data_IF_685649405659
#
_entry.id   IF_685649405659
#
_cell.length_a   1.000
_cell.length_b   1.000
_cell.length_c   1.000
_cell.angle_alpha   90.00
_cell.angle_beta   90.00
_cell.angle_gamma   90.00
#
_symmetry.space_group_name_H-M   'P 1'
#
loop_
_entity.id
_entity.type
_entity.pdbx_description
1 polymer ?
#
# COMPACT_ATOMS: atom_id res chain seq x y z
N UNK A 1 0.22 14.84 -14.36
CA UNK A 1 -0.47 14.84 -13.17
C UNK A 1 1.12 15.70 -11.93
N UNK A 2 0.29 16.60 -11.95
CA UNK A 2 0.84 17.90 -10.68
C UNK A 2 1.76 17.32 -9.87
N UNK A 3 2.84 17.72 -9.43
CA UNK A 3 3.83 17.98 -8.33
C UNK A 3 3.18 18.16 -7.19
N UNK A 4 3.14 17.44 -6.26
CA UNK A 4 2.44 17.53 -5.17
C UNK A 4 3.00 18.70 -3.87
N UNK A 5 2.45 19.73 -3.27
CA UNK A 5 3.60 20.71 -2.15
C UNK A 5 4.36 20.20 -1.38
N UNK A 6 5.52 20.37 -1.58
CA UNK A 6 6.85 19.62 -0.32
C UNK A 6 7.21 20.60 0.01
N UNK A 7 8.10 20.83 1.14
CA UNK A 7 8.64 21.34 2.38
C UNK A 7 9.89 20.54 2.21
N UNK A 8 10.96 21.44 1.80
CA UNK A 8 12.53 20.69 1.76
C UNK A 8 12.89 21.21 2.97
N UNK A 9 13.51 20.30 4.16
CA UNK A 9 13.68 19.94 4.88
C UNK A 9 15.57 19.17 5.16
N UNK A 10 16.21 19.80 4.31
CA UNK A 10 17.24 18.72 3.53
C UNK A 10 17.95 18.31 5.04
N UNK A 11 18.17 16.76 4.70
CA UNK A 11 19.09 16.15 5.63
C UNK A 11 20.38 16.34 5.13
N UNK A 12 21.71 17.10 6.20
CA UNK A 12 22.81 17.04 6.13
C UNK A 12 23.35 15.70 5.54
N UNK A 13 24.50 16.07 4.48
CA UNK A 13 24.86 14.27 4.11
C UNK A 13 25.85 13.95 5.82
N UNK A 14 25.56 12.91 5.87
CA UNK A 14 26.11 11.90 7.05
C UNK A 14 26.07 10.61 6.99
N UNK A 15 27.17 9.56 7.63
CA UNK A 15 27.15 7.98 7.42
C UNK A 15 25.76 7.79 8.00
N UNK A 16 24.66 7.93 8.88
CA UNK A 16 24.01 7.52 9.74
C UNK A 16 22.35 7.47 9.08
N UNK A 17 22.33 8.40 8.33
CA UNK A 17 20.94 9.23 7.42
C UNK A 17 21.28 9.17 6.22
N UNK A 18 22.07 9.69 5.66
CA UNK A 18 22.47 10.71 4.01
C UNK A 18 23.79 10.19 3.86
N UNK A 19 23.81 9.05 3.39
CA UNK A 19 25.52 8.66 3.05
C UNK A 19 26.00 9.21 2.03
N UNK A 20 24.67 9.75 0.94
CA UNK A 20 24.90 10.54 -0.50
C UNK A 20 25.47 9.25 -1.78
N UNK A 21 24.61 7.58 -1.19
CA UNK A 21 24.80 6.61 -1.91
C UNK A 21 24.20 7.16 -3.29
N UNK A 22 24.25 6.55 -4.12
CA UNK A 22 23.29 7.58 -5.07
C UNK A 22 21.51 5.82 -5.66
N UNK A 23 21.02 6.68 -5.80
CA UNK A 23 19.48 5.76 -5.83
C UNK A 23 18.88 5.80 -7.54
N UNK A 24 18.69 4.76 -7.94
CA UNK A 24 17.34 4.55 -9.21
C UNK A 24 16.45 4.22 -8.70
N UNK A 25 15.18 4.40 -7.75
CA UNK A 25 14.49 3.50 -7.45
C UNK A 25 13.29 3.26 -8.52
N UNK A 26 12.99 2.15 -8.13
CA UNK A 26 12.00 1.11 -8.69
C UNK A 26 10.65 0.57 -7.97
N UNK A 27 10.78 1.13 -6.65
CA UNK A 27 9.61 1.07 -5.34
C UNK A 27 9.35 2.19 -4.83
N UNK A 28 8.15 2.15 -4.01
CA UNK A 28 8.07 3.48 -3.07
C UNK A 28 7.22 2.31 -1.95
N UNK A 29 8.32 2.98 -0.76
CA UNK A 29 8.05 2.09 0.32
C UNK A 29 7.47 2.77 1.42
N UNK A 30 5.87 2.81 2.34
CA UNK A 30 5.66 3.50 2.74
C UNK A 30 5.72 2.06 4.33
N UNK A 31 6.18 2.94 5.27
CA UNK A 31 6.40 3.37 6.64
C UNK A 31 5.09 4.13 7.66
N UNK A 32 5.39 4.13 8.53
CA UNK A 32 4.78 4.75 9.63
C UNK A 32 5.46 5.01 10.49
N UNK A 33 5.28 6.64 11.02
CA UNK A 33 6.45 7.36 12.58
C UNK A 33 6.25 6.27 13.96
N UNK A 34 5.59 5.64 13.61
CA UNK A 34 5.90 4.29 14.83
C UNK A 34 5.08 4.94 16.62
N UNK A 35 4.66 5.88 15.98
CA UNK A 35 3.65 6.96 17.47
C UNK A 35 2.33 7.47 16.42
N UNK A 36 1.52 7.25 17.00
CA UNK A 36 0.05 7.93 17.05
C UNK A 36 0.07 9.10 17.39
N UNK A 37 -0.66 10.09 16.66
CA UNK A 37 -0.98 11.18 17.19
C UNK A 37 0.67 11.71 17.43
N UNK A 38 1.56 11.67 16.96
CA UNK A 38 2.65 12.63 17.51
C UNK A 38 2.39 13.29 16.05
N UNK A 39 3.25 14.66 15.89
CA UNK A 39 3.22 15.08 14.33
C UNK A 39 4.45 14.96 13.92
N UNK A 40 4.28 14.25 12.22
CA UNK A 40 5.37 14.59 11.50
C UNK A 40 6.69 14.88 11.41
N UNK A 41 6.49 16.27 11.63
CA UNK A 41 7.97 17.24 11.85
C UNK A 41 8.79 16.70 12.94
N UNK A 42 8.44 15.68 14.13
CA UNK A 42 9.15 15.32 15.05
C UNK A 42 10.03 14.61 14.44
N UNK A 43 9.52 13.59 13.66
CA UNK A 43 10.45 12.75 12.55
C UNK A 43 11.24 13.43 11.69
N UNK A 44 11.01 14.04 11.17
CA UNK A 44 12.08 14.94 10.90
C UNK A 44 13.31 15.77 11.43
N UNK A 45 12.88 16.14 12.91
CA UNK A 45 13.81 16.52 13.67
C UNK A 45 14.59 15.66 14.02
N UNK A 46 14.24 14.06 14.68
CA UNK A 46 14.56 13.13 14.77
C UNK A 46 15.75 12.65 13.86
N UNK A 47 15.51 12.64 12.05
CA UNK A 47 16.47 12.28 11.50
C UNK A 47 17.46 13.29 11.44
N UNK A 48 17.51 14.71 11.16
CA UNK A 48 18.09 15.52 11.05
C UNK A 48 18.96 16.18 12.03
N UNK A 49 18.32 16.29 13.31
CA UNK A 49 19.20 16.51 14.67
C UNK A 49 19.67 15.47 15.27
N UNK A 50 19.00 14.32 15.58
CA UNK A 50 19.58 13.12 16.28
C UNK A 50 20.24 12.50 15.86
N UNK A 51 19.61 11.36 14.79
CA UNK A 51 20.28 10.49 14.09
C UNK A 51 21.52 10.63 13.21
N UNK A 52 21.03 11.73 12.39
CA UNK A 52 22.01 12.72 11.51
C UNK A 52 23.80 13.30 12.79
N UNK A 53 23.63 12.74 13.60
CA UNK A 53 24.70 13.27 14.65
C UNK A 53 25.27 12.29 15.61
N UNK A 54 24.89 10.69 15.02
CA UNK A 54 24.70 9.99 15.40
C UNK A 54 24.86 9.01 16.26
N UNK A 55 23.38 9.48 16.97
CA UNK A 55 22.56 8.63 17.66
C UNK A 55 23.12 7.38 18.01
N UNK A 56 22.89 6.84 19.59
CA UNK A 56 23.22 5.33 19.77
C UNK A 56 21.87 4.76 21.01
N UNK A 57 21.91 3.45 20.55
CA UNK A 57 20.90 2.73 21.68
C UNK A 57 21.99 1.51 22.05
N UNK A 58 22.27 1.24 23.12
CA UNK A 58 22.47 0.07 23.81
C UNK A 58 23.90 0.14 23.16
N UNK A 59 25.00 1.23 23.03
CA UNK A 59 26.45 1.31 22.68
C UNK A 59 26.23 1.58 20.81
N UNK A 60 25.04 0.99 20.20
CA UNK A 60 25.31 0.64 18.18
C UNK A 60 24.72 1.94 18.44
N UNK A 61 25.49 2.29 16.93
CA UNK A 61 24.79 3.64 16.10
C UNK A 61 23.45 3.12 15.46
N UNK A 62 22.46 3.81 15.21
CA UNK A 62 21.10 4.00 14.34
C UNK A 62 21.45 4.28 13.45
N UNK A 63 20.96 3.99 12.41
CA UNK A 63 21.30 4.29 11.04
C UNK A 63 19.55 4.26 10.63
N UNK A 64 19.30 5.93 10.79
CA UNK A 64 17.87 5.57 10.34
C UNK A 64 17.34 7.18 9.45
N UNK A 65 16.59 6.91 8.13
CA UNK A 65 15.95 8.20 7.49
C UNK A 65 14.92 7.73 6.71
N UNK A 66 14.06 8.92 6.23
CA UNK A 66 13.25 8.54 5.21
C UNK A 66 13.55 10.07 3.81
N UNK A 67 13.11 9.30 2.65
CA UNK A 67 12.81 10.46 1.82
C UNK A 67 12.38 11.41 1.83
N UNK A 68 10.88 10.94 2.30
CA UNK A 68 9.77 11.94 2.75
C UNK A 68 9.20 11.54 4.40
N UNK A 69 9.11 12.39 4.70
CA UNK A 69 7.85 12.40 5.77
C UNK A 69 6.43 13.05 5.80
N UNK A 70 5.23 12.77 6.09
CA UNK A 70 4.09 13.34 5.85
C UNK A 70 3.43 13.50 6.98
N UNK A 71 3.19 14.62 7.11
CA UNK A 71 2.49 15.07 8.68
C UNK A 71 1.19 15.07 9.09
N UNK A 72 0.70 15.15 10.21
CA UNK A 72 -1.10 14.85 10.36
C UNK A 72 -1.96 15.66 9.35
N UNK A 73 -1.36 17.05 9.35
CA UNK A 73 -2.34 17.85 8.75
C UNK A 73 -1.38 17.88 7.28
N UNK A 74 -1.27 16.59 6.60
CA UNK A 74 -1.04 16.64 5.41
C UNK A 74 0.39 16.44 4.56
N UNK A 75 1.20 17.92 5.53
CA UNK A 75 2.29 18.73 5.21
C UNK A 75 2.73 17.78 4.87
N UNK A 76 3.82 17.38 3.44
CA UNK A 76 4.24 16.73 2.96
C UNK A 76 6.14 17.60 3.29
N UNK A 77 7.09 16.57 4.02
CA UNK A 77 8.43 17.11 3.75
C UNK A 77 9.60 16.16 3.24
N UNK A 78 9.99 17.27 2.30
CA UNK A 78 11.14 15.95 1.45
C UNK A 78 12.85 16.22 2.50
N UNK A 79 13.52 15.21 2.84
CA UNK A 79 14.35 14.88 3.66
C UNK A 79 15.82 14.34 2.59
N UNK A 80 15.57 13.56 1.65
CA UNK A 80 16.53 13.68 0.73
C UNK A 80 16.46 13.02 -0.42
N UNK A 81 17.07 13.84 -1.39
CA UNK A 81 17.25 13.74 -2.98
C UNK A 81 16.76 12.13 -3.39
N UNK A 82 15.61 12.24 -4.45
CA UNK A 82 14.87 10.59 -5.08
C UNK A 82 16.73 10.45 -5.64
N UNK A 83 17.41 10.85 -6.13
CA UNK A 83 18.49 10.25 -6.79
C UNK A 83 20.05 9.61 -5.48
N UNK A 84 19.58 9.79 -4.39
CA UNK A 84 20.25 9.30 -3.16
C UNK A 84 19.79 8.32 -1.99
N UNK A 85 20.04 7.33 -1.91
CA UNK A 85 19.93 6.43 -0.88
C UNK A 85 19.33 6.90 0.46
N UNK A 86 18.32 6.31 1.50
CA UNK A 86 18.09 6.85 2.42
C UNK A 86 18.07 5.28 3.86
N UNK A 87 18.30 5.35 4.81
CA UNK A 87 17.98 4.04 5.74
C UNK A 87 16.64 3.79 6.30
N UNK A 88 15.75 3.18 5.56
CA UNK A 88 13.93 3.76 5.63
C UNK A 88 13.55 1.87 5.89
N UNK A 89 14.07 0.57 4.91
CA UNK A 89 13.28 -0.04 3.91
C UNK A 89 14.63 -1.26 4.17
N UNK A 90 15.73 -1.63 5.11
CA UNK A 90 16.56 -2.36 5.05
C UNK A 90 16.86 -2.86 3.86
N UNK A 91 16.72 -4.28 2.95
CA UNK A 91 17.35 -4.61 1.83
C UNK A 91 17.14 -3.58 0.50
N UNK A 92 15.76 -3.13 0.74
CA UNK A 92 15.40 -2.00 -0.24
C UNK A 92 15.59 -1.02 -0.41
N UNK A 93 16.58 -0.17 0.66
CA UNK A 93 17.04 0.94 0.68
C UNK A 93 17.69 0.78 -0.87
N UNK A 94 18.36 0.26 -1.50
CA UNK A 94 19.44 0.28 -2.70
C UNK A 94 17.97 0.33 -3.85
N UNK A 95 16.94 0.54 -4.03
CA UNK A 95 16.10 0.77 -4.73
C UNK A 95 14.36 1.17 -4.58
N UNK A 96 14.42 1.21 -3.12
CA UNK A 96 13.15 2.22 -3.25
C UNK A 96 13.56 3.58 -2.41
N UNK A 97 12.34 4.37 -2.50
CA UNK A 97 12.06 5.52 -1.89
C UNK A 97 11.25 5.63 -0.55
N UNK A 98 11.75 5.69 0.22
CA UNK A 98 10.75 5.52 1.59
C UNK A 98 9.90 6.82 1.67
N UNK A 99 8.82 6.22 2.53
CA UNK A 99 8.28 7.47 2.92
C UNK A 99 7.26 7.48 4.38
N UNK A 100 7.67 8.02 5.80
CA UNK A 100 7.02 7.88 6.80
C UNK A 100 6.15 8.54 6.48
N UNK A 101 5.44 7.97 7.11
CA UNK A 101 3.72 8.39 7.49
C UNK A 101 3.11 8.87 8.93
N UNK A 102 3.02 9.84 9.71
CA UNK A 102 2.30 10.52 10.67
C UNK A 102 0.29 9.70 10.86
N UNK A 103 0.57 9.12 11.99
CA UNK A 103 -0.87 8.35 11.98
C UNK A 103 -1.65 8.96 13.66
N UNK A 104 -2.75 8.48 13.68
CA UNK A 104 -3.33 8.52 14.56
C UNK A 104 -4.53 7.77 15.68
N UNK A 105 -4.61 8.00 16.39
CA UNK A 105 -5.60 6.99 16.87
C UNK A 105 -4.82 5.72 17.43
N UNK A 106 -5.51 4.84 18.56
CA UNK A 106 -5.16 3.68 19.24
C UNK A 106 -4.80 2.60 17.81
N UNK A 107 -5.44 2.31 16.98
CA UNK A 107 -5.15 1.79 15.30
C UNK A 107 -3.94 2.30 14.50
N UNK A 108 -3.62 3.16 14.95
CA UNK A 108 -2.77 4.55 14.12
C UNK A 108 -3.18 3.96 12.50
N UNK A 109 -4.51 4.28 12.34
CA UNK A 109 -5.01 4.71 11.08
C UNK A 109 -4.70 6.44 10.14
N UNK A 110 -4.86 7.06 9.23
CA UNK A 110 -4.21 7.96 8.67
C UNK A 110 -5.68 9.41 8.53
N UNK A 111 -5.48 10.42 9.24
CA UNK A 111 -6.14 11.73 8.86
C UNK A 111 -6.56 11.84 7.29
N UNK A 112 -7.72 12.40 7.28
CA UNK A 112 -7.78 12.72 5.73
C UNK A 112 -6.63 13.58 5.14
N UNK A 113 -6.26 14.45 5.22
CA UNK A 113 -5.60 15.42 4.98
C UNK A 113 -3.62 14.27 5.05
N UNK A 114 -3.45 13.50 5.80
CA UNK A 114 -2.69 12.97 5.91
C UNK A 114 -2.67 11.89 4.47
N UNK A 115 -3.89 11.02 4.45
CA UNK A 115 -3.98 10.28 3.55
C UNK A 115 -4.32 10.65 2.36
N UNK A 116 -4.98 11.57 1.95
CA UNK A 116 -4.83 12.20 0.75
C UNK A 116 -3.05 12.87 0.36
N UNK A 117 -2.63 13.37 1.01
CA UNK A 117 -1.12 13.51 0.91
C UNK A 117 -0.57 12.34 0.28
N UNK A 118 -0.51 11.08 1.05
CA UNK A 118 -0.12 10.29 0.88
C UNK A 118 -0.05 9.17 -0.44
N UNK A 119 -1.59 9.31 -0.64
CA UNK A 119 -1.94 9.44 -2.23
C UNK A 119 -1.32 10.11 -3.53
N UNK A 120 -1.29 11.53 -2.92
CA UNK A 120 -0.71 12.26 -4.42
C UNK A 120 1.04 11.97 -4.41
N UNK A 121 1.21 12.17 -3.24
CA UNK A 121 3.12 12.13 -3.49
C UNK A 121 3.32 10.23 -3.89
N UNK A 122 3.00 9.44 -3.67
CA UNK A 122 3.10 8.14 -3.94
C UNK A 122 2.18 7.94 -5.81
N UNK A 123 1.50 8.59 -6.28
CA UNK A 123 1.07 8.57 -7.04
C UNK A 123 1.81 9.40 -8.41
N UNK A 124 2.18 10.40 -7.94
CA UNK A 124 3.19 11.30 -8.28
C UNK A 124 4.65 10.82 -8.49
N UNK A 125 5.24 9.74 -7.37
CA UNK A 125 6.71 9.41 -7.48
C UNK A 125 6.26 7.95 -8.65
N UNK A 126 5.37 7.31 -8.49
CA UNK A 126 5.21 6.40 -9.68
C UNK A 126 4.98 6.90 -11.23
N UNK A 127 4.23 8.03 -11.26
CA UNK A 127 3.93 8.75 -12.64
C UNK A 127 5.58 8.88 -12.87
N UNK A 128 6.03 9.65 -12.18
CA UNK A 128 7.50 10.20 -12.49
C UNK A 128 8.66 9.29 -13.39
N UNK A 129 8.24 7.69 -12.68
CA UNK A 129 9.03 6.71 -12.94
C UNK A 129 8.47 5.69 -13.61
N UNK A 130 7.46 5.80 -14.19
CA UNK A 130 6.60 4.78 -14.88
C UNK A 130 6.18 3.47 -14.10
N UNK A 131 6.28 3.56 -12.83
CA UNK A 131 6.09 2.43 -11.93
C UNK A 131 4.28 2.42 -11.83
N UNK A 132 4.00 1.15 -11.82
CA UNK A 132 2.47 0.92 -11.50
C UNK A 132 2.29 0.74 -9.71
N UNK A 133 1.62 1.93 -9.48
CA UNK A 133 1.12 1.82 -7.64
C UNK A 133 0.44 0.34 -7.36
N UNK A 134 0.17 -0.45 -8.31
CA UNK A 134 -0.98 -1.88 -7.45
C UNK A 134 0.45 -2.71 -7.34
N UNK A 135 1.24 -2.93 -7.59
CA UNK A 135 2.94 -4.09 -7.66
C UNK A 135 4.30 -3.17 -7.22
N UNK A 136 4.16 -1.55 -7.20
CA UNK A 136 5.54 -0.71 -7.00
C UNK A 136 5.37 -0.03 -5.97
N UNK A 137 4.36 -0.32 -5.31
CA UNK A 137 3.82 0.81 -3.90
C UNK A 137 3.94 -1.01 -3.06
N UNK A 138 5.42 -1.03 -2.12
CA UNK A 138 5.32 -1.52 -0.93
C UNK A 138 5.48 -1.33 0.66
N UNK A 139 4.88 -2.19 1.20
CA UNK A 139 5.30 -1.87 2.77
C UNK A 139 6.51 -2.27 3.77
N UNK A 140 7.12 -1.80 4.27
CA UNK A 140 8.03 -2.28 4.56
C UNK A 140 8.24 -3.73 5.24
N UNK A 141 6.95 -4.38 5.85
CA UNK A 141 6.68 -5.33 6.26
C UNK A 141 6.77 -6.44 4.76
N UNK A 142 6.60 -6.35 3.60
CA UNK A 142 7.00 -7.02 2.60
C UNK A 142 8.30 -7.43 2.18
N UNK A 143 9.37 -6.65 2.81
CA UNK A 143 10.55 -6.50 2.74
C UNK A 143 11.19 -7.50 4.29
N UNK A 144 10.97 -7.36 4.67
CA UNK A 144 11.09 -8.04 6.11
C UNK A 144 10.49 -9.22 6.83
N UNK A 145 9.25 -8.98 6.26
CA UNK A 145 8.19 -10.05 6.91
C UNK A 145 7.65 -9.79 8.40
N UNK A 146 6.46 -10.22 8.34
CA UNK A 146 5.65 -10.01 9.27
C UNK A 146 5.93 -10.47 10.97
N UNK A 147 6.98 -11.12 11.10
CA UNK A 147 7.50 -12.03 11.97
C UNK A 147 8.77 -10.61 12.48
N UNK A 148 9.28 -9.80 11.40
CA UNK A 148 9.94 -9.12 12.19
C UNK A 148 9.84 -7.72 12.26
N UNK A 149 8.55 -7.29 11.27
CA UNK A 149 8.49 -6.06 11.62
C UNK A 149 6.67 -5.59 11.10
N UNK A 150 5.84 -4.88 12.07
CA UNK A 150 4.79 -4.26 11.04
C UNK A 150 4.54 -2.98 11.17
N UNK A 151 4.88 -2.97 9.28
CA UNK A 151 5.13 -1.67 9.21
C UNK A 151 4.65 -1.61 7.73
N UNK A 152 3.74 -0.51 7.60
CA UNK A 152 3.02 0.39 8.47
C UNK A 152 1.84 -0.49 9.12
N UNK A 153 2.03 -0.52 10.50
CA UNK A 153 1.10 -1.40 11.30
C UNK A 153 -0.67 -1.49 10.74
N UNK A 154 -1.60 -0.27 10.74
CA UNK A 154 -2.57 -0.08 10.09
C UNK A 154 -2.81 -1.33 9.06
N UNK A 155 -2.14 -0.69 8.30
CA UNK A 155 -1.89 -1.47 6.62
C UNK A 155 -1.41 -2.56 6.74
N UNK A 156 -0.84 -3.19 7.55
CA UNK A 156 -0.47 -4.76 7.83
C UNK A 156 -1.57 -5.32 8.23
N UNK A 157 -2.59 -5.14 9.46
CA UNK A 157 -3.66 -5.23 10.21
C UNK A 157 -4.78 -5.24 9.70
N UNK A 158 -4.79 -4.78 8.15
CA UNK A 158 -5.93 -4.35 7.77
C UNK A 158 -5.44 -4.11 5.97
N UNK A 159 -5.39 -5.53 5.35
CA UNK A 159 -4.96 -5.79 3.91
C UNK A 159 -5.56 -5.32 2.50
N UNK A 160 -7.33 -5.06 3.10
CA UNK A 160 -7.91 -4.66 2.28
C UNK A 160 -8.01 -3.18 2.28
N UNK A 161 -7.57 -2.00 3.61
CA UNK A 161 -7.42 -0.60 2.82
C UNK A 161 -5.69 -0.16 2.51
N UNK A 162 -4.78 -1.28 2.65
CA UNK A 162 -3.58 -1.52 2.12
C UNK A 162 -3.79 -1.80 0.36
N UNK A 163 -4.92 -2.23 -0.09
CA UNK A 163 -5.29 -2.37 -1.75
C UNK A 163 -5.66 -1.20 -2.24
N UNK A 164 -6.75 -0.72 -1.31
CA UNK A 164 -7.61 0.17 -1.75
C UNK A 164 -6.91 1.14 -1.61
N UNK A 165 -5.68 1.52 -0.85
CA UNK A 165 -4.80 2.63 -1.21
C UNK A 165 -4.30 2.71 -2.29
N UNK A 166 -3.59 1.88 -3.10
CA UNK A 166 -2.98 1.45 -3.64
C UNK A 166 -3.35 1.79 -5.05
N UNK A 167 -4.86 1.12 -5.23
CA UNK A 167 -5.67 1.32 -6.39
C UNK A 167 -6.08 3.16 -6.27
N UNK A 168 -6.15 3.79 -4.84
CA UNK A 168 -6.46 5.30 -5.37
C UNK A 168 -5.31 6.00 -5.41
N UNK A 169 -4.03 5.28 -5.47
CA UNK A 169 -2.65 5.90 -6.20
C UNK A 169 -2.98 5.66 -7.67
N UNK A 170 -3.25 4.36 -7.83
CA UNK A 170 -3.44 4.01 -9.41
C UNK A 170 -4.36 5.01 -10.26
N UNK A 171 -5.46 5.13 -9.45
CA UNK A 171 -6.56 6.03 -10.20
C UNK A 171 -6.53 7.46 -10.49
N UNK A 172 -5.61 8.10 -9.23
CA UNK A 172 -5.17 9.23 -9.34
C UNK A 172 -4.13 10.16 -10.33
N UNK A 173 -2.86 8.89 -10.32
CA UNK A 173 -2.34 8.55 -11.11
C UNK A 173 -2.61 8.75 -12.87
N UNK A 174 -3.32 7.64 -12.84
CA UNK A 174 -4.13 7.18 -14.17
C UNK A 174 -5.09 8.40 -15.17
N UNK A 175 -5.53 9.72 -13.87
CA UNK A 175 -6.68 10.56 -14.45
C UNK A 175 -7.64 10.31 -14.16
N UNK A 176 -8.09 9.15 -13.48
CA UNK A 176 -9.21 8.46 -13.42
C UNK A 176 -10.07 9.28 -12.77
N UNK A 177 -9.62 9.40 -11.40
CA UNK A 177 -10.12 10.01 -10.34
C UNK A 177 -9.24 11.59 -9.89
N UNK A 178 -10.23 12.84 -9.80
CA UNK A 178 -9.14 13.63 -9.50
C UNK A 178 -9.07 13.87 -7.47
N UNK A 179 -7.61 14.26 -6.96
CA UNK A 179 -7.01 13.89 -5.81
C UNK A 179 -8.70 14.91 -4.94
N UNK A 180 -9.06 15.64 -4.73
CA UNK A 180 -10.32 15.99 -4.26
C UNK A 180 -11.54 14.74 -4.02
N UNK A 181 -11.93 13.77 -4.74
CA UNK A 181 -12.35 13.14 -4.57
C UNK A 181 -12.27 11.43 -4.02
N UNK A 182 -10.71 12.18 -3.57
CA UNK A 182 -9.83 10.42 -2.88
C UNK A 182 -10.65 10.81 -1.12
N UNK A 183 -11.38 9.85 -0.62
CA UNK A 183 -11.53 9.47 0.53
C UNK A 183 -10.58 8.64 1.14
N UNK A 184 -10.93 8.88 2.13
CA UNK A 184 -10.29 8.29 3.31
C UNK A 184 -10.33 7.18 3.93
N UNK A 185 -9.99 5.74 3.26
CA UNK A 185 -10.72 4.64 3.19
C UNK A 185 -10.60 3.91 5.11
N UNK A 186 -9.53 4.76 5.62
CA UNK A 186 -8.72 4.06 6.47
C UNK A 186 -9.89 5.03 7.98
N UNK A 187 -10.76 5.65 7.68
CA UNK A 187 -11.31 6.30 8.73
C UNK A 187 -12.77 5.82 9.16
N UNK A 188 -13.03 4.48 7.90
CA UNK A 188 -14.33 4.24 7.94
C UNK A 188 -14.46 2.42 8.70
N UNK A 189 -14.84 2.70 10.08
CA UNK A 189 -15.36 0.82 10.75
C UNK A 189 -16.36 0.52 9.56
N UNK A 190 -16.10 -0.30 8.55
CA UNK A 190 -17.14 -1.30 7.89
C UNK A 190 -17.67 -0.85 6.91
N UNK A 191 -16.99 0.50 6.07
CA UNK A 191 -17.10 0.75 4.32
C UNK A 191 -16.49 0.75 3.74
N UNK A 192 -16.47 -0.51 2.86
CA UNK A 192 -15.45 0.03 2.04
C UNK A 192 -16.06 0.44 0.66
N UNK A 193 -15.88 1.65 0.70
CA UNK A 193 -16.20 2.56 -0.83
C UNK A 193 -15.94 2.07 -1.52
N UNK A 194 -15.61 0.95 -2.32
CA UNK A 194 -15.30 0.84 -3.77
C UNK A 194 -15.96 1.98 -4.46
N UNK A 195 -14.78 3.19 -5.19
CA UNK A 195 -15.41 3.32 -5.79
C UNK A 195 -15.12 2.80 -7.44
N UNK A 196 -16.47 2.77 -8.46
CA UNK A 196 -16.33 1.83 -9.10
C UNK A 196 -15.54 2.68 -10.49
N UNK A 197 -15.14 1.64 -11.26
CA UNK A 197 -14.29 1.59 -12.30
C UNK A 197 -15.94 1.92 -12.80
N UNK A 198 -15.90 2.92 -13.53
CA UNK A 198 -17.30 3.54 -14.33
C UNK A 198 -17.88 3.40 -15.41
N UNK A 199 -17.49 1.30 -15.54
CA UNK A 199 -17.76 0.77 -16.48
C UNK A 199 -18.78 -0.65 -15.76
N UNK A 200 -18.41 -1.00 -14.57
CA UNK A 200 -19.41 -2.29 -14.31
C UNK A 200 -19.67 -1.95 -12.64
N UNK A 201 -21.09 -1.34 -12.67
CA UNK A 201 -21.75 -1.44 -11.33
C UNK A 201 -22.75 -2.57 -11.27
N UNK A 202 -22.47 -3.54 -10.64
CA UNK A 202 -23.27 -5.16 -9.82
C UNK A 202 -22.56 -5.51 -9.22
N UNK A 203 -22.89 -5.86 -7.60
CA UNK A 203 -22.00 -6.64 -6.90
C UNK A 203 -22.60 -8.00 -7.68
N UNK A 204 -21.48 -8.49 -8.31
CA UNK A 204 -21.93 -9.78 -8.92
C UNK A 204 -21.88 -11.00 -7.85
N UNK A 205 -22.77 -11.50 -7.54
CA UNK A 205 -22.75 -12.75 -6.80
C UNK A 205 -23.06 -14.00 -7.67
N UNK A 206 -22.07 -15.09 -6.94
CA UNK A 206 -21.96 -16.20 -7.42
C UNK A 206 -22.60 -17.48 -6.80
N UNK A 207 -23.70 -18.03 -7.47
CA UNK A 207 -24.19 -19.42 -6.83
C UNK A 207 -23.02 -20.34 -7.33
N UNK A 208 -22.93 -21.58 -5.99
CA UNK A 208 -22.86 -22.66 -6.23
C UNK A 208 -23.78 -23.91 -6.94
N UNK A 209 -23.39 -24.13 -7.95
CA UNK A 209 -24.69 -25.54 -8.71
C UNK A 209 -24.32 -26.78 -7.90
N UNK A 210 -22.77 -27.08 -8.35
CA UNK A 210 -22.03 -28.03 -7.78
C UNK A 210 -20.83 -27.85 -7.12
N UNK A 211 -20.35 -28.85 -6.26
CA UNK A 211 -19.55 -28.70 -5.64
C UNK A 211 -18.22 -28.33 -6.11
N UNK A 212 -17.38 -27.50 -5.47
CA UNK A 212 -16.30 -26.65 -6.22
C UNK A 212 -15.23 -26.49 -5.56
N UNK A 213 -13.73 -26.94 -5.72
CA UNK A 213 -12.51 -26.28 -5.50
C UNK A 213 -12.35 -24.77 -5.26
N UNK A 214 -11.69 -24.93 -4.52
CA UNK A 214 -11.19 -23.54 -4.28
C UNK A 214 -9.62 -22.97 -4.07
N UNK A 215 -9.08 -22.51 -4.57
CA UNK A 215 -7.71 -22.39 -4.80
C UNK A 215 -7.52 -21.37 -4.06
N UNK A 216 -5.45 -20.88 -3.94
CA UNK A 216 -4.90 -20.39 -3.32
C UNK A 216 -4.40 -19.08 -4.76
N UNK A 217 -4.91 -20.10 -6.13
CA UNK A 217 -3.92 -19.44 -6.97
C UNK A 217 -4.95 -19.09 -7.96
N UNK A 218 -5.14 -18.28 -9.09
CA UNK A 218 -5.59 -18.32 -10.77
C UNK A 218 -5.04 -19.55 -11.71
N UNK A 219 -5.41 -20.78 -11.21
CA UNK A 219 -5.02 -21.85 -11.89
C UNK A 219 -5.78 -22.95 -11.64
N UNK A 220 -5.85 -24.20 -12.85
CA UNK A 220 -6.49 -25.49 -12.52
C UNK A 220 -5.16 -26.56 -11.47
N UNK A 221 -3.98 -25.94 -11.75
CA UNK A 221 -3.38 -27.23 -10.58
C UNK A 221 -4.18 -27.77 -9.36
N UNK A 222 -3.63 -29.16 -9.15
CA UNK A 222 -4.16 -29.90 -7.63
C UNK A 222 -3.22 -29.29 -6.80
N UNK A 223 -2.38 -28.44 -6.75
CA UNK A 223 -1.30 -27.96 -5.42
C UNK A 223 -2.10 -26.72 -5.53
N UNK A 224 -2.96 -25.89 -6.03
CA UNK A 224 -3.92 -24.68 -5.75
C UNK A 224 -4.49 -25.18 -4.93
N UNK A 225 -5.22 -26.03 -5.24
CA UNK A 225 -6.57 -26.06 -4.37
C UNK A 225 -6.64 -26.41 -2.09
N UNK A 226 -6.86 -25.28 -1.98
CA UNK A 226 -6.99 -25.34 -0.37
C UNK A 226 -8.45 -25.73 0.17
N UNK A 227 -9.43 -25.97 -0.49
CA UNK A 227 -10.89 -26.52 -0.47
C UNK A 227 -11.88 -27.00 -1.25
N UNK A 228 -12.85 -26.97 -0.69
CA UNK A 228 -14.21 -27.19 -1.52
C UNK A 228 -15.36 -26.78 -0.98
N UNK A 229 -16.23 -25.22 -1.93
CA UNK A 229 -17.27 -24.97 -1.34
C UNK A 229 -18.49 -25.89 -2.12
N UNK A 230 -19.86 -25.77 -1.70
CA UNK A 230 -20.51 -26.77 -1.09
C UNK A 230 -21.71 -25.99 -2.02
N UNK A 231 -22.65 -27.18 -2.61
CA UNK A 231 -23.49 -26.72 -3.60
C UNK A 231 -24.51 -25.94 -2.44
N UNK A 232 -25.01 -24.70 -3.42
CA UNK A 232 -25.97 -24.17 -2.82
C UNK A 232 -25.39 -23.01 -2.32
N UNK A 233 -24.13 -22.52 -1.73
CA UNK A 233 -23.41 -21.46 -1.28
C UNK A 233 -23.82 -20.46 -2.26
N UNK A 234 -23.78 -19.18 -1.85
CA UNK A 234 -23.47 -17.92 -2.35
C UNK A 234 -22.16 -17.15 -2.16
N UNK A 235 -21.43 -16.56 -3.04
CA UNK A 235 -19.84 -15.72 -2.73
C UNK A 235 -19.81 -14.67 -3.55
N UNK A 236 -19.67 -13.64 -3.04
CA UNK A 236 -19.09 -12.20 -3.84
C UNK A 236 -18.37 -12.69 -4.56
N UNK A 237 -18.36 -12.09 -6.06
CA UNK A 237 -17.24 -12.06 -7.06
C UNK A 237 -16.97 -10.37 -6.95
N UNK A 238 -15.50 -10.68 -6.84
CA UNK A 238 -14.16 -9.14 -6.58
C UNK A 238 -13.72 -8.71 -8.43
N UNK A 239 -13.42 -9.97 -8.90
CA UNK A 239 -12.60 -10.13 -10.29
C UNK A 239 -13.32 -11.07 -10.69
N UNK A 240 -13.02 -11.23 -12.64
CA UNK A 240 -13.13 -12.39 -13.10
C UNK A 240 -11.50 -11.88 -14.08
N UNK A 241 -11.03 -13.25 -13.99
CA UNK A 241 -10.16 -14.09 -14.45
C UNK A 241 -10.05 -14.53 -16.06
N UNK A 242 -9.49 -13.79 -16.79
CA UNK A 242 -9.76 -14.53 -18.16
C UNK A 242 -8.64 -15.38 -18.37
N UNK A 243 -8.43 -16.46 -18.92
CA UNK A 243 -7.92 -17.58 -19.25
C UNK A 243 -8.04 -18.06 -20.37
N UNK A 244 -7.21 -18.70 -21.10
CA UNK A 244 -7.24 -19.79 -22.31
C UNK A 244 -7.83 -21.00 -22.02
N UNK A 245 -8.94 -21.25 -21.82
CA UNK A 245 -10.03 -22.63 -22.32
C UNK A 245 -11.26 -22.06 -20.61
N UNK A 246 -11.03 -22.09 -19.36
CA UNK A 246 -11.80 -21.48 -18.80
C UNK A 246 -11.57 -20.70 -17.65
N UNK A 247 -12.15 -19.61 -17.52
CA UNK A 247 -11.77 -18.52 -17.00
C UNK A 247 -12.50 -18.94 -15.04
N UNK A 248 -11.66 -18.20 -14.40
CA UNK A 248 -11.80 -18.33 -12.99
C UNK A 248 -12.35 -16.92 -12.42
N UNK A 249 -13.25 -16.81 -11.30
CA UNK A 249 -13.82 -16.01 -10.23
C UNK A 249 -12.90 -15.79 -8.96
N UNK A 250 -12.44 -14.45 -8.84
CA UNK A 250 -11.86 -14.38 -7.64
C UNK A 250 -12.90 -14.29 -6.63
N UNK A 251 -13.28 -14.71 -5.35
CA UNK A 251 -14.07 -14.22 -4.75
C UNK A 251 -13.50 -13.67 -3.69
N UNK A 252 -14.71 -12.34 -2.70
CA UNK A 252 -13.89 -11.62 -1.87
C UNK A 252 -13.15 -11.98 -0.52
N UNK A 253 -13.14 -13.31 -0.11
CA UNK A 253 -12.46 -14.29 0.68
C UNK A 253 -10.81 -14.10 -0.13
N UNK A 254 -10.58 -13.71 -1.14
CA UNK A 254 -9.46 -13.97 -1.76
C UNK A 254 -9.18 -15.30 -2.57
N UNK A 255 -9.75 -16.38 -2.63
CA UNK A 255 -9.74 -17.60 -3.02
C UNK A 255 -9.97 -17.32 -4.16
N UNK A 256 -9.91 -18.43 -5.38
CA UNK A 256 -10.19 -18.29 -6.86
C UNK A 256 -11.13 -19.53 -6.81
N UNK A 257 -11.91 -19.72 -7.67
CA UNK A 257 -13.04 -20.57 -8.23
C UNK A 257 -13.53 -20.44 -10.00
N UNK A 258 -13.49 -21.88 -10.01
CA UNK A 258 -14.14 -21.62 -11.93
C UNK A 258 -15.09 -21.15 -12.28
N UNK A 259 -14.97 -20.24 -13.11
CA UNK A 259 -16.47 -19.22 -13.82
C UNK A 259 -17.30 -20.64 -14.72
N UNK A 260 -16.80 -21.51 -14.90
CA UNK A 260 -17.94 -22.12 -15.71
C UNK A 260 -19.31 -23.03 -15.03
N UNK A 261 -19.88 -22.34 -15.95
CA UNK A 261 -21.34 -22.37 -16.26
C UNK A 261 -21.95 -23.49 -15.50
N UNK A 262 -21.39 -24.54 -15.58
CA UNK A 262 -21.85 -26.07 -15.42
C UNK A 262 -21.58 -25.91 -13.76
N UNK A 263 -20.90 -25.08 -13.26
CA UNK A 263 -20.39 -25.42 -11.49
C UNK A 263 -20.82 -24.30 -10.63
N UNK A 264 -21.10 -22.90 -11.38
CA UNK A 264 -21.34 -21.49 -11.17
C UNK A 264 -22.55 -20.99 -11.60
N UNK A 265 -23.33 -19.92 -10.94
CA UNK A 265 -23.62 -19.07 -11.91
C UNK A 265 -24.18 -17.82 -11.19
N UNK A 266 -23.66 -16.77 -12.13
CA UNK A 266 -23.91 -15.45 -11.84
C UNK A 266 -25.19 -15.27 -10.77
N UNK A 267 -25.19 -14.27 -10.11
CA UNK A 267 -26.94 -13.69 -9.86
C UNK A 267 -27.17 -12.60 -10.06
N UNK A 268 -27.74 -11.54 -10.09
CA UNK A 268 -27.85 -9.92 -10.18
C UNK A 268 -28.57 -9.97 -8.60
N UNK A 269 -28.08 -8.59 -7.77
CA UNK A 269 -28.90 -8.59 -6.99
C UNK A 269 -29.96 -7.36 -7.60
#
# INVERSE_FOLDING_TARGET
>A
MNKPVIVEKWQKRNKYGRPGTKLNYTKVAIHYTGQADVPGKNTVSYFNNVVANGYKVNGKYIYASSHFVIDLDGTIYQLIPLNEMCYATNSANSYAVGVEVATTGSDNHYTDATYKSMVHLCAWLCYNKGLNPKTDIIRHTDVVGRAYKLCPIYMVNNPDKYEQFRLDCYNVKAGKVSLDKVVNCTNEKGKVTVIPDATQNKTQLVRILQDVNIRSAADFTDESVVGVVKKGGVYTVVEKIERTGTDMYKLKSGVYITASKKYVQLIEK
#
